data_IF_698132566148
#
_entry.id   IF_698132566148
#
_cell.length_a   1.000
_cell.length_b   1.000
_cell.length_c   1.000
_cell.angle_alpha   90.00
_cell.angle_beta   90.00
_cell.angle_gamma   90.00
#
_symmetry.space_group_name_H-M   'P 1'
#
loop_
_entity.id
_entity.type
_entity.pdbx_description
1 polymer ?
#
# COMPACT_ATOMS: atom_id res chain seq x y z
N UNK A 1 18.78 -11.47 -1.93
CA UNK A 1 19.14 -9.99 -2.13
C UNK A 1 19.23 -9.37 -0.88
N UNK A 2 19.81 -8.42 -0.40
CA UNK A 2 20.01 -7.86 1.12
C UNK A 2 18.45 -7.08 1.06
N UNK A 3 18.21 -6.66 2.03
CA UNK A 3 17.19 -5.99 2.61
C UNK A 3 17.54 -4.30 2.15
N UNK A 4 17.12 -3.57 1.48
CA UNK A 4 16.93 -2.41 1.07
C UNK A 4 17.54 -1.44 2.39
N UNK A 5 16.95 -1.76 3.54
CA UNK A 5 17.23 -0.82 4.81
C UNK A 5 18.91 -1.07 5.20
N UNK A 6 19.31 -1.87 4.54
CA UNK A 6 20.83 -1.76 4.38
C UNK A 6 21.67 -0.44 4.01
N UNK A 7 20.73 0.13 2.85
CA UNK A 7 21.64 0.77 1.86
C UNK A 7 21.06 1.73 2.13
N UNK A 8 22.61 2.85 1.45
CA UNK A 8 22.39 4.35 1.96
C UNK A 8 21.14 5.09 1.69
N UNK A 9 20.62 4.87 0.23
CA UNK A 9 19.39 5.86 -0.28
C UNK A 9 17.91 5.69 0.77
N UNK A 10 17.98 4.23 1.40
CA UNK A 10 16.98 3.89 2.52
C UNK A 10 17.47 5.15 3.69
N UNK A 11 18.17 5.12 4.32
CA UNK A 11 18.84 6.02 5.20
C UNK A 11 18.78 7.69 4.77
N UNK A 12 18.85 8.46 3.69
CA UNK A 12 18.83 9.28 2.98
C UNK A 12 17.13 9.35 2.96
N UNK A 13 16.47 8.14 2.48
CA UNK A 13 14.76 8.76 2.76
C UNK A 13 14.26 8.95 4.00
N UNK A 14 14.77 8.30 5.00
CA UNK A 14 14.54 8.61 6.68
C UNK A 14 15.38 9.62 7.23
N UNK A 15 15.94 10.18 6.67
CA UNK A 15 16.62 11.73 7.42
C UNK A 15 15.75 12.76 6.02
N UNK A 16 15.77 12.80 5.04
CA UNK A 16 14.36 13.09 4.55
C UNK A 16 12.98 13.16 5.16
N UNK A 17 12.39 12.38 5.33
CA UNK A 17 10.96 12.01 6.08
C UNK A 17 11.55 12.94 7.51
N UNK A 18 12.23 12.69 7.90
CA UNK A 18 12.91 13.40 9.42
C UNK A 18 13.08 15.28 9.15
N UNK A 19 13.63 15.45 8.54
CA UNK A 19 13.41 16.98 7.46
C UNK A 19 12.25 17.38 7.69
N UNK A 20 11.34 16.53 6.58
CA UNK A 20 9.99 17.37 6.25
C UNK A 20 9.06 17.23 7.57
N UNK A 21 8.96 16.26 8.19
CA UNK A 21 8.46 16.38 9.39
C UNK A 21 8.84 17.78 10.56
N UNK A 22 10.27 17.87 10.92
CA UNK A 22 10.14 19.04 11.40
C UNK A 22 10.10 19.96 10.66
N UNK A 23 10.23 20.43 9.41
CA UNK A 23 10.10 21.46 8.95
C UNK A 23 8.32 21.45 9.09
N UNK A 24 7.29 20.57 9.02
CA UNK A 24 6.03 20.47 8.47
C UNK A 24 5.42 20.71 10.34
N UNK A 25 6.14 20.55 11.33
CA UNK A 25 5.94 20.95 12.54
C UNK A 25 6.22 22.53 13.19
N UNK A 26 7.12 23.02 12.47
CA UNK A 26 7.77 24.55 12.66
C UNK A 26 6.89 25.27 11.80
N UNK A 27 6.27 25.25 10.29
CA UNK A 27 5.30 26.06 9.71
C UNK A 27 4.29 25.80 9.78
N UNK A 28 3.60 24.64 10.01
CA UNK A 28 2.11 24.36 9.65
C UNK A 28 1.54 24.59 8.26
N UNK A 29 2.22 24.50 7.24
CA UNK A 29 1.93 24.76 6.16
C UNK A 29 1.07 23.53 5.46
N UNK A 30 -0.55 23.33 5.34
CA UNK A 30 -0.89 22.24 4.35
C UNK A 30 -0.48 21.54 3.46
N UNK A 31 0.23 22.22 2.33
CA UNK A 31 0.67 21.75 1.22
C UNK A 31 2.22 21.05 1.33
N UNK A 32 2.68 21.73 2.57
CA UNK A 32 3.98 21.07 2.95
C UNK A 32 3.71 19.73 3.69
N UNK A 33 2.40 19.28 3.78
CA UNK A 33 2.37 17.92 4.88
C UNK A 33 2.50 16.67 3.65
N UNK A 34 2.10 17.17 2.21
CA UNK A 34 2.02 16.21 1.28
C UNK A 34 3.39 15.58 1.12
N UNK A 35 4.41 15.96 0.95
CA UNK A 35 5.54 15.28 0.72
C UNK A 35 5.43 14.39 1.76
N UNK A 36 5.31 14.55 2.87
CA UNK A 36 5.69 13.46 4.51
C UNK A 36 5.06 11.88 4.07
N UNK A 37 3.74 12.19 3.83
CA UNK A 37 2.72 10.94 3.16
C UNK A 37 3.47 10.03 2.11
N UNK A 38 3.88 10.71 0.87
CA UNK A 38 4.93 10.18 0.00
C UNK A 38 6.31 9.60 0.45
N UNK A 39 6.49 10.27 1.10
CA UNK A 39 7.82 9.71 1.65
C UNK A 39 8.11 8.52 2.83
N UNK A 40 6.57 8.63 3.64
CA UNK A 40 6.09 7.25 4.26
C UNK A 40 6.13 6.27 3.37
N UNK A 41 4.85 6.43 2.22
CA UNK A 41 4.49 4.89 1.24
C UNK A 41 6.06 4.67 0.87
N UNK A 42 6.94 5.19 0.24
CA UNK A 42 8.37 4.88 -0.39
C UNK A 42 9.03 4.18 0.70
N UNK A 43 9.07 4.86 1.94
CA UNK A 43 10.10 4.20 3.07
C UNK A 43 9.51 2.74 3.28
N UNK A 44 8.19 2.33 3.53
CA UNK A 44 7.83 1.26 3.67
C UNK A 44 7.58 0.11 2.49
N UNK A 45 7.36 0.65 1.42
CA UNK A 45 7.72 0.02 0.60
C UNK A 45 8.83 -0.33 0.40
N UNK A 46 10.10 0.25 0.15
CA UNK A 46 11.35 0.17 0.59
C UNK A 46 12.25 -1.10 1.38
N UNK A 47 11.58 -0.86 2.32
CA UNK A 47 11.89 -1.67 3.63
C UNK A 47 12.44 -3.29 3.13
N UNK A 48 11.18 -3.53 2.44
CA UNK A 48 11.25 -4.92 1.80
C UNK A 48 11.24 -5.61 0.34
N UNK A 49 11.84 -4.25 -0.63
CA UNK A 49 12.04 -4.59 -1.68
C UNK A 49 12.88 -6.15 -1.92
N UNK A 50 13.54 -6.37 -1.67
CA UNK A 50 14.60 -7.63 -2.46
C UNK A 50 13.92 -9.15 -1.88
N UNK A 51 12.62 -8.70 -1.96
CA UNK A 51 12.16 -9.87 -2.05
C UNK A 51 10.86 -10.46 -3.15
N UNK A 52 11.05 -11.38 -4.48
CA UNK A 52 9.95 -11.54 -5.30
C UNK A 52 8.20 -11.71 -5.14
N UNK A 53 7.74 -11.41 -5.46
CA UNK A 53 6.57 -11.44 -6.02
C UNK A 53 6.21 -12.58 -5.56
N UNK A 54 5.57 -13.49 -4.53
CA UNK A 54 5.22 -15.00 -4.26
C UNK A 54 5.97 -15.43 -3.20
N UNK A 55 7.07 -15.00 -2.54
CA UNK A 55 8.16 -15.95 -1.97
C UNK A 55 7.80 -15.61 -0.19
N UNK A 56 6.84 -14.24 0.12
CA UNK A 56 6.46 -14.74 1.75
C UNK A 56 5.56 -13.42 1.57
N UNK A 57 4.80 -13.60 2.89
CA UNK A 57 3.52 -12.94 2.58
C UNK A 57 3.56 -11.35 2.88
N UNK A 58 4.97 -11.66 3.91
CA UNK A 58 5.30 -9.75 4.67
C UNK A 58 5.63 -8.63 3.53
N UNK A 59 6.63 -8.98 2.58
CA UNK A 59 6.61 -7.72 1.72
C UNK A 59 4.98 -7.36 1.07
N UNK A 60 4.16 -7.81 1.01
CA UNK A 60 2.82 -8.05 0.26
C UNK A 60 1.98 -6.84 1.24
N UNK A 61 1.93 -7.24 2.82
CA UNK A 61 1.39 -6.85 4.36
C UNK A 61 1.99 -5.32 4.23
N UNK A 62 3.29 -5.12 4.05
CA UNK A 62 3.97 -3.58 4.57
C UNK A 62 3.90 -2.91 3.11
N UNK A 63 3.12 -3.30 2.01
CA UNK A 63 2.91 -2.58 1.17
C UNK A 63 1.75 -2.33 1.07
N UNK A 64 0.18 -2.78 1.37
CA UNK A 64 -0.90 -2.42 1.98
C UNK A 64 -0.61 -1.83 3.19
N UNK A 65 0.08 -1.99 4.52
CA UNK A 65 0.42 -1.11 5.29
C UNK A 65 0.44 0.31 4.88
N UNK A 66 1.47 0.24 3.72
CA UNK A 66 1.82 1.90 3.21
C UNK A 66 0.84 2.04 2.74
N UNK A 67 0.51 2.06 1.79
CA UNK A 67 -0.86 2.63 1.08
C UNK A 67 -1.66 3.12 2.00
N UNK A 68 -2.04 2.28 2.89
CA UNK A 68 -3.50 2.85 4.27
C UNK A 68 -2.86 3.87 4.50
N UNK A 69 -1.74 3.95 5.37
CA UNK A 69 -1.09 5.15 5.72
C UNK A 69 -0.96 6.76 5.42
N UNK A 70 -0.18 5.98 3.93
CA UNK A 70 -0.72 7.24 3.25
C UNK A 70 -1.58 7.65 2.54
N UNK A 71 -3.08 6.72 2.92
CA UNK A 71 -3.97 7.57 2.55
C UNK A 71 -5.10 7.63 3.93
N UNK A 72 -4.08 7.65 4.88
CA UNK A 72 -4.77 7.91 6.30
C UNK A 72 -4.09 9.49 6.24
N UNK A 73 -2.44 9.77 5.92
CA UNK A 73 -2.27 11.47 6.05
C UNK A 73 -2.57 12.09 5.43
N UNK A 74 -2.71 11.58 3.79
CA UNK A 74 -3.86 12.52 2.95
C UNK A 74 -5.34 12.73 3.41
N UNK A 75 -6.23 11.99 3.97
CA UNK A 75 -7.52 12.63 4.76
C UNK A 75 -7.46 13.48 5.79
N UNK A 76 -6.23 13.24 6.60
CA UNK A 76 -6.03 14.04 8.21
C UNK A 76 -5.56 15.56 7.40
N UNK A 77 -4.66 15.43 5.98
CA UNK A 77 -4.21 16.40 5.74
C UNK A 77 -5.58 17.71 4.89
N UNK A 78 -6.65 16.54 4.14
CA UNK A 78 -7.91 17.01 3.88
C UNK A 78 -8.83 17.41 4.92
N UNK A 79 -9.23 16.80 5.84
CA UNK A 79 -9.66 17.46 6.99
C UNK A 79 -9.76 18.40 6.93
N UNK A 80 -8.06 18.66 7.75
CA UNK A 80 -7.62 20.06 8.10
C UNK A 80 -7.56 21.33 7.02
N UNK A 81 -7.61 20.97 5.52
CA UNK A 81 -7.90 21.73 4.47
C UNK A 81 -9.10 21.96 4.62
N UNK A 82 -10.24 21.51 4.80
CA UNK A 82 -11.48 21.59 4.11
C UNK A 82 -11.79 22.34 6.02
N UNK A 83 -11.68 22.06 6.89
CA UNK A 83 -12.11 23.12 8.17
C UNK A 83 -11.92 24.27 7.96
N UNK A 84 -10.03 24.69 7.65
CA UNK A 84 -9.47 25.96 7.08
C UNK A 84 -10.52 26.35 5.98
N UNK A 85 -11.10 25.64 5.25
CA UNK A 85 -11.99 26.60 3.75
C UNK A 85 -13.36 26.73 4.69
N UNK A 86 -13.91 26.19 6.09
CA UNK A 86 -14.83 26.35 6.24
C UNK A 86 -14.93 27.82 7.23
N UNK A 87 -14.23 27.62 8.47
CA UNK A 87 -13.92 28.73 9.37
C UNK A 87 -13.47 30.00 8.94
N UNK A 88 -13.15 30.12 7.55
CA UNK A 88 -12.89 32.26 7.31
C UNK A 88 -14.33 32.07 6.63
N UNK A 89 -14.95 31.28 6.51
CA UNK A 89 -16.88 31.82 6.26
C UNK A 89 -17.60 32.75 7.01
N UNK A 90 -16.34 32.12 9.01
CA UNK A 90 -17.43 32.93 9.99
C UNK A 90 -16.65 33.42 10.06
N UNK A 91 -16.00 34.91 9.67
CA UNK A 91 -14.86 36.06 10.01
C UNK A 91 -13.68 36.08 11.02
N UNK A 92 -13.71 34.87 11.50
CA UNK A 92 -12.38 34.74 12.22
C UNK A 92 -10.90 34.51 11.33
N UNK A 93 -10.26 35.43 10.62
CA UNK A 93 -8.51 34.86 9.84
C UNK A 93 -7.36 34.58 10.76
N UNK A 94 -7.39 33.65 10.81
CA UNK A 94 -6.16 33.15 11.10
C UNK A 94 -5.08 33.52 10.50
N UNK A 95 -4.54 34.80 11.09
CA UNK A 95 -3.39 35.51 10.51
C UNK A 95 -2.46 34.56 10.81
N UNK A 96 -1.59 33.92 9.67
CA UNK A 96 -0.13 33.78 9.54
C UNK A 96 0.76 34.60 10.17
N UNK A 97 0.74 33.99 11.51
CA UNK A 97 1.85 34.33 12.27
C UNK A 97 2.75 35.44 12.26
N UNK A 98 2.36 36.51 13.26
CA UNK A 98 2.47 37.97 13.32
C UNK A 98 2.34 37.89 14.94
N UNK A 99 3.93 37.36 15.38
CA UNK A 99 4.58 37.55 16.92
C UNK A 99 5.50 37.83 16.79
N UNK A 100 5.80 39.68 16.97
CA UNK A 100 6.74 40.08 17.60
C UNK A 100 8.44 40.08 17.33
N UNK A 101 9.10 40.74 16.18
CA UNK A 101 10.13 41.43 16.52
C UNK A 101 9.64 42.96 16.45
N UNK A 102 9.73 43.90 17.40
CA UNK A 102 9.84 45.17 17.30
C UNK A 102 11.29 45.31 16.53
N UNK A 103 11.75 46.30 15.47
CA UNK A 103 11.76 47.27 15.91
C UNK A 103 12.94 47.31 14.37
N UNK A 104 12.55 48.97 13.78
CA UNK A 104 12.99 49.72 13.08
C UNK A 104 12.17 49.62 11.28
N UNK A 105 11.63 50.63 10.89
CA UNK A 105 11.67 50.92 9.41
C UNK A 105 12.25 50.42 8.49
N UNK A 106 11.56 49.46 7.62
CA UNK A 106 11.78 48.72 6.51
C UNK A 106 10.42 48.62 5.93
N UNK A 107 10.50 49.65 4.48
CA UNK A 107 9.07 49.80 3.24
C UNK A 107 8.40 48.14 3.03
N UNK A 108 7.01 48.27 2.97
CA UNK A 108 6.26 46.71 2.86
C UNK A 108 6.18 46.86 1.48
N UNK A 109 7.17 46.82 0.06
CA UNK A 109 7.05 46.87 -0.85
C UNK A 109 7.92 45.49 -1.99
N UNK A 110 8.94 45.20 -1.23
CA UNK A 110 9.58 44.24 -1.86
C UNK A 110 9.87 42.77 -1.64
N UNK A 111 8.58 42.27 -0.72
CA UNK A 111 8.31 40.58 -0.23
C UNK A 111 6.91 40.57 -1.08
N UNK A 112 7.23 39.39 -1.94
CA UNK A 112 6.46 38.77 -2.94
C UNK A 112 5.08 38.11 -1.67
N UNK A 113 4.09 37.43 -2.47
CA UNK A 113 3.24 36.85 -1.94
C UNK A 113 3.55 35.35 -1.27
N UNK A 114 4.55 34.92 -1.22
CA UNK A 114 5.33 33.56 -1.35
C UNK A 114 4.99 33.39 0.23
N UNK A 115 3.86 32.15 0.34
CA UNK A 115 3.88 31.69 2.26
C UNK A 115 4.60 30.06 1.90
N UNK A 116 5.36 30.06 1.18
CA UNK A 116 6.50 28.91 1.42
C UNK A 116 7.99 29.31 1.97
N UNK A 117 8.14 28.64 2.69
CA UNK A 117 9.50 28.75 3.34
C UNK A 117 10.78 28.16 2.33
N UNK A 118 11.74 29.18 2.29
CA UNK A 118 13.16 28.45 1.69
C UNK A 118 13.49 27.64 1.59
N UNK A 119 13.58 27.33 3.21
CA UNK A 119 14.40 26.22 3.74
C UNK A 119 13.77 24.66 3.55
N UNK A 120 11.92 24.71 3.35
CA UNK A 120 11.36 24.09 2.68
C UNK A 120 11.24 23.60 1.42
N UNK A 121 11.71 24.66 0.18
CA UNK A 121 12.20 24.41 -0.90
C UNK A 121 13.02 24.07 -1.41
N UNK A 122 14.41 24.06 -0.34
CA UNK A 122 15.46 23.31 -0.93
C UNK A 122 15.17 21.92 -0.34
N UNK A 123 14.32 21.20 1.06
CA UNK A 123 14.28 19.97 1.13
C UNK A 123 13.89 19.70 0.02
N UNK A 124 12.45 19.92 -0.91
CA UNK A 124 11.76 19.50 -1.48
C UNK A 124 12.18 19.56 -3.04
N UNK A 125 13.39 20.20 -3.14
CA UNK A 125 14.01 20.22 -4.68
C UNK A 125 15.18 18.61 -4.15
N UNK A 126 15.75 18.61 -2.89
CA UNK A 126 16.32 17.30 -2.63
C UNK A 126 15.60 15.93 -2.75
N UNK A 127 14.18 16.38 -2.54
CA UNK A 127 13.13 15.26 -2.14
C UNK A 127 12.96 14.94 -4.09
N UNK A 128 12.61 15.42 -4.83
CA UNK A 128 12.46 15.44 -6.10
C UNK A 128 13.87 14.58 -6.95
N UNK A 129 15.02 15.50 -6.69
CA UNK A 129 16.30 14.57 -6.94
C UNK A 129 16.52 13.44 -6.41
N UNK A 130 16.23 12.95 -5.33
CA UNK A 130 16.49 11.56 -4.54
C UNK A 130 15.68 10.63 -5.31
N UNK A 131 13.41 11.03 -5.04
CA UNK A 131 13.03 10.43 -5.71
C UNK A 131 13.17 9.67 -6.84
N UNK A 132 14.18 10.98 -7.79
CA UNK A 132 14.19 10.57 -9.26
C UNK A 132 15.06 9.51 -9.80
N UNK A 133 16.28 9.65 -8.64
CA UNK A 133 17.36 8.99 -8.48
C UNK A 133 17.01 7.31 -7.93
N UNK A 134 16.45 7.20 -7.26
CA UNK A 134 15.40 5.71 -6.59
C UNK A 134 14.49 4.99 -7.58
N UNK A 135 14.08 5.93 -7.89
CA UNK A 135 13.24 5.18 -9.14
C UNK A 135 14.26 4.93 -10.49
N UNK A 136 15.28 5.71 -11.03
CA UNK A 136 15.94 5.25 -11.76
C UNK A 136 16.90 4.44 -11.96
N UNK A 137 17.37 4.53 -10.89
CA UNK A 137 18.20 2.74 -9.96
C UNK A 137 16.86 1.66 -9.80
N UNK A 138 16.02 1.78 -10.20
CA UNK A 138 14.57 0.60 -10.32
C UNK A 138 14.59 0.27 -8.75
N UNK A 139 14.80 0.92 -7.62
CA UNK A 139 14.61 0.22 -6.28
C UNK A 139 13.84 0.20 -5.55
N UNK A 140 12.28 0.93 -6.51
CA UNK A 140 10.72 1.20 -6.48
C UNK A 140 10.28 0.02 -6.88
N UNK A 141 9.38 -0.46 -6.15
CA UNK A 141 8.56 -1.52 -6.98
C UNK A 141 7.33 -0.90 -7.93
N UNK A 142 6.19 -1.24 -8.72
CA UNK A 142 5.54 -1.16 -9.68
C UNK A 142 4.41 -0.57 -9.11
N UNK A 143 3.95 -1.67 -7.94
CA UNK A 143 2.55 -1.51 -7.38
C UNK A 143 1.48 -1.15 -8.55
N UNK A 144 2.03 -1.46 -9.68
CA UNK A 144 0.35 -2.04 -10.89
C UNK A 144 0.64 -0.68 -11.48
N UNK A 145 1.09 0.21 -11.36
CA UNK A 145 1.45 1.44 -11.91
C UNK A 145 2.60 1.58 -13.03
N UNK A 146 2.01 1.99 -14.12
CA UNK A 146 3.20 2.60 -15.43
C UNK A 146 4.47 3.28 -14.66
N UNK A 147 5.13 3.21 -15.47
CA UNK A 147 6.46 4.16 -15.31
C UNK A 147 5.77 6.15 -14.68
N UNK A 148 5.19 6.21 -15.84
CA UNK A 148 4.82 7.82 -15.56
C UNK A 148 4.16 8.11 -14.28
N UNK A 149 2.56 7.06 -14.09
CA UNK A 149 1.89 7.39 -13.18
C UNK A 149 2.71 7.21 -11.64
N UNK A 150 3.71 6.51 -11.70
CA UNK A 150 4.93 6.00 -10.77
C UNK A 150 5.99 6.99 -10.31
N UNK A 151 6.36 7.46 -11.39
CA UNK A 151 6.99 8.64 -11.33
C UNK A 151 6.16 10.06 -10.28
N UNK A 152 4.89 10.25 -11.10
CA UNK A 152 4.64 11.45 -10.86
C UNK A 152 3.48 10.94 -9.27
N UNK A 153 3.21 9.76 -9.06
CA UNK A 153 2.98 9.79 -7.70
C UNK A 153 4.13 10.18 -6.73
N UNK A 154 5.23 9.85 -6.67
CA UNK A 154 6.45 10.09 -5.88
C UNK A 154 6.45 11.76 -5.88
N UNK A 155 6.81 12.12 -7.17
CA UNK A 155 7.43 13.51 -7.36
C UNK A 155 6.35 14.92 -7.01
N UNK A 156 4.78 14.30 -7.69
CA UNK A 156 3.93 15.75 -7.51
C UNK A 156 3.97 16.32 -6.24
N UNK A 157 3.65 16.09 -5.50
CA UNK A 157 3.82 16.92 -4.13
C UNK A 157 4.88 17.51 -3.66
N UNK A 158 6.21 17.17 -3.52
CA UNK A 158 7.29 18.45 -3.52
C UNK A 158 7.50 19.29 -4.92
N UNK A 159 7.03 18.92 -5.82
CA UNK A 159 7.06 19.62 -7.25
C UNK A 159 5.79 21.22 -6.88
N UNK A 160 5.15 20.48 -6.58
CA UNK A 160 3.79 21.25 -6.19
C UNK A 160 4.59 22.29 -4.96
N UNK A 161 4.87 22.00 -3.85
CA UNK A 161 5.59 22.63 -2.82
C UNK A 161 6.94 23.87 -3.88
N UNK A 162 7.56 23.25 -4.37
CA UNK A 162 8.49 24.38 -5.49
C UNK A 162 7.57 25.24 -6.36
N UNK A 163 6.59 24.80 -6.99
CA UNK A 163 5.67 25.20 -7.52
C UNK A 163 4.82 26.68 -7.42
N UNK A 164 4.66 26.22 -6.03
CA UNK A 164 3.60 27.26 -5.24
C UNK A 164 4.79 28.35 -4.51
N UNK A 165 6.36 28.04 -3.99
CA UNK A 165 7.11 28.84 -3.95
C UNK A 165 7.45 29.74 -5.30
N UNK A 166 7.61 29.35 -6.13
CA UNK A 166 7.67 30.03 -7.49
C UNK A 166 6.72 30.96 -8.07
N UNK A 167 5.45 30.56 -7.60
CA UNK A 167 4.20 31.36 -8.05
C UNK A 167 4.02 32.71 -7.04
N UNK A 168 4.45 31.83 -5.76
CA UNK A 168 4.26 33.50 -4.99
C UNK A 168 5.48 34.85 -5.46
N UNK A 169 6.78 34.23 -6.17
CA UNK A 169 7.36 35.09 -6.65
C UNK A 169 7.23 35.73 -7.58
N UNK A 170 6.18 35.29 -8.47
CA UNK A 170 5.88 35.94 -9.59
C UNK A 170 4.66 36.41 -9.89
N UNK A 171 4.02 36.28 -8.88
CA UNK A 171 2.44 36.49 -9.30
C UNK A 171 2.31 37.90 -9.12
N UNK A 172 1.26 38.99 -9.74
CA UNK A 172 1.17 39.94 -9.82
C UNK A 172 0.31 40.75 -7.97
N UNK A 173 0.44 41.72 -7.85
CA UNK A 173 0.03 42.33 -6.99
C UNK A 173 -1.55 42.17 -6.93
N UNK A 174 -2.10 42.41 -7.73
CA UNK A 174 -3.43 42.42 -7.81
C UNK A 174 -4.16 41.12 -7.78
N UNK A 175 -3.65 40.01 -8.20
CA UNK A 175 -3.68 38.55 -7.94
C UNK A 175 -3.47 37.98 -6.26
N UNK A 176 -2.30 38.54 -5.91
CA UNK A 176 -1.62 38.00 -4.74
C UNK A 176 -2.72 38.79 -3.85
N UNK A 177 -3.39 39.98 -3.73
CA UNK A 177 -4.15 40.24 -2.63
C UNK A 177 -6.01 39.61 -2.62
N UNK A 178 -6.31 38.57 -3.78
CA UNK A 178 -7.22 38.30 -3.86
C UNK A 178 -7.90 37.17 -3.01
N UNK A 179 -8.71 37.06 -2.69
CA UNK A 179 -9.52 35.74 -1.83
C UNK A 179 -8.95 34.51 -1.98
N UNK A 180 -8.90 34.08 -3.74
CA UNK A 180 -8.16 33.32 -4.34
C UNK A 180 -6.93 32.77 -3.79
N UNK A 181 -5.77 33.34 -3.94
CA UNK A 181 -4.69 33.93 -3.61
C UNK A 181 -4.92 33.17 -1.74
N UNK A 182 -4.82 33.90 -1.11
CA UNK A 182 -5.63 33.62 -0.02
C UNK A 182 -5.51 32.61 0.85
N UNK A 183 -6.25 31.84 -0.03
CA UNK A 183 -6.95 30.25 0.10
C UNK A 183 -6.49 29.28 -0.53
N UNK A 184 -4.93 29.32 -1.48
CA UNK A 184 -4.50 28.57 -2.06
C UNK A 184 -4.17 27.38 -1.48
N UNK A 185 -3.65 27.61 -0.25
CA UNK A 185 -2.35 26.57 0.16
C UNK A 185 -3.53 25.36 0.81
N UNK A 186 -4.77 25.13 1.21
CA UNK A 186 -5.92 24.34 1.55
C UNK A 186 -6.61 23.83 0.35
N UNK A 187 -6.61 25.10 -0.66
CA UNK A 187 -7.44 24.57 -2.17
C UNK A 187 -6.60 23.82 -2.97
N UNK A 188 -4.95 23.65 -2.64
CA UNK A 188 -4.28 22.99 -3.61
C UNK A 188 -3.97 21.70 -2.92
N UNK A 189 -4.13 21.64 -1.08
CA UNK A 189 -4.17 20.50 -0.66
C UNK A 189 -5.29 19.29 -1.27
N UNK A 190 -6.20 20.05 -1.09
CA UNK A 190 -7.97 19.30 -1.62
C UNK A 190 -7.51 18.58 -2.93
N UNK A 191 -7.15 19.56 -3.77
CA UNK A 191 -6.95 19.04 -5.23
C UNK A 191 -6.12 17.65 -5.51
N UNK A 192 -5.28 18.27 -4.52
CA UNK A 192 -3.86 17.38 -4.46
C UNK A 192 -4.16 16.37 -3.92
N UNK A 193 -4.72 15.95 -2.91
CA UNK A 193 -5.18 14.96 -2.58
C UNK A 193 -6.24 13.70 -3.63
N UNK A 194 -7.11 14.76 -4.00
CA UNK A 194 -8.07 14.05 -5.20
C UNK A 194 -7.41 13.47 -5.95
N UNK A 195 -6.26 14.02 -6.92
CA UNK A 195 -5.58 13.03 -7.77
C UNK A 195 -4.39 12.15 -7.35
N UNK A 196 -4.24 12.61 -5.72
CA UNK A 196 -3.30 11.20 -5.10
C UNK A 196 -4.30 9.85 -5.16
N UNK A 197 -5.73 10.32 -4.71
CA UNK A 197 -6.64 9.01 -4.92
C UNK A 197 -6.57 8.19 -6.27
N UNK A 198 -6.80 9.14 -7.25
CA UNK A 198 -6.77 8.51 -8.62
C UNK A 198 -5.99 7.84 -8.96
N UNK A 199 -4.49 8.10 -8.48
CA UNK A 199 -3.47 7.59 -8.65
C UNK A 199 -2.81 6.39 -8.05
N UNK A 200 -3.52 5.99 -6.76
CA UNK A 200 -3.47 5.05 -5.77
C UNK A 200 -4.32 3.67 -6.25
N UNK A 201 -6.05 4.18 -6.56
CA UNK A 201 -6.41 3.59 -6.68
C UNK A 201 -6.37 2.20 -7.92
N UNK A 202 -5.28 2.07 -8.42
CA UNK A 202 -5.06 1.18 -9.17
C UNK A 202 -3.76 0.14 -8.72
N UNK A 203 -3.16 0.94 -8.11
CA UNK A 203 -2.88 -0.70 -6.77
C UNK A 203 -3.38 -0.95 -6.02
N UNK A 204 -4.52 -0.29 -5.50
CA UNK A 204 -5.37 -1.30 -4.33
C UNK A 204 -6.17 -2.25 -5.35
N UNK A 205 -6.30 -1.87 -6.03
CA UNK A 205 -6.87 -2.98 -7.02
C UNK A 205 -6.20 -4.06 -7.34
N UNK A 206 -5.04 -4.11 -7.88
CA UNK A 206 -3.92 -5.25 -7.55
C UNK A 206 -3.63 -5.93 -6.34
N UNK A 207 -3.92 -5.36 -5.15
CA UNK A 207 -3.75 -5.80 -4.11
C UNK A 207 -4.81 -6.78 -2.96
N UNK A 208 -6.12 -6.69 -3.83
CA UNK A 208 -7.20 -6.77 -3.62
C UNK A 208 -7.76 -8.37 -3.31
N UNK A 209 -6.94 -8.95 -4.07
CA UNK A 209 -7.46 -10.10 -4.51
C UNK A 209 -6.79 -11.29 -3.20
N UNK A 210 -5.26 -10.17 -2.76
CA UNK A 210 -4.60 -11.29 -1.59
C UNK A 210 -5.62 -10.21 -0.50
N UNK A 211 -5.71 -9.24 0.31
CA UNK A 211 -6.76 -9.24 1.39
C UNK A 211 -7.79 -9.75 1.20
N UNK A 212 -8.88 -9.94 0.54
CA UNK A 212 -9.59 -11.19 0.66
C UNK A 212 -9.47 -12.36 0.25
N UNK A 213 -8.11 -12.80 0.24
CA UNK A 213 -7.89 -14.13 -0.10
C UNK A 213 -8.98 -14.80 -1.66
N UNK A 214 -9.55 -13.92 -2.14
CA UNK A 214 -10.42 -14.35 -3.42
C UNK A 214 -9.50 -15.29 -4.62
N UNK A 215 -10.61 -15.82 -5.02
CA UNK A 215 -10.04 -16.92 -5.89
C UNK A 215 -9.55 -16.52 -7.14
N UNK A 216 -8.46 -16.88 -7.75
CA UNK A 216 -7.78 -16.26 -8.81
C UNK A 216 -9.11 -16.46 -10.12
N UNK A 217 -9.45 -15.41 -10.50
CA UNK A 217 -10.33 -15.14 -11.55
C UNK A 217 -10.29 -16.78 -12.78
N UNK A 218 -8.87 -17.33 -12.75
CA UNK A 218 -8.50 -18.09 -14.15
C UNK A 218 -8.78 -19.23 -13.61
N UNK A 219 -9.74 -19.61 -12.07
CA UNK A 219 -10.00 -20.81 -11.38
C UNK A 219 -11.14 -21.08 -11.20
N UNK A 220 -11.93 -21.50 -11.66
CA UNK A 220 -13.41 -21.95 -12.14
C UNK A 220 -13.89 -23.35 -10.68
N UNK A 221 -13.70 -22.51 -9.71
CA UNK A 221 -13.90 -23.44 -8.66
C UNK A 221 -15.08 -24.34 -8.86
N UNK A 222 -15.82 -23.91 -9.47
CA UNK A 222 -17.43 -25.04 -9.68
C UNK A 222 -17.24 -26.19 -10.44
N UNK A 223 -16.43 -26.01 -12.20
CA UNK A 223 -15.94 -26.96 -13.01
C UNK A 223 -15.05 -27.84 -12.24
N UNK A 224 -14.28 -27.23 -11.16
CA UNK A 224 -13.13 -28.22 -10.70
C UNK A 224 -13.57 -28.99 -10.00
N UNK A 225 -14.54 -28.52 -8.88
CA UNK A 225 -15.40 -29.28 -7.68
C UNK A 225 -16.21 -30.46 -8.28
N UNK A 226 -17.00 -30.24 -9.74
CA UNK A 226 -17.49 -31.35 -10.20
C UNK A 226 -16.47 -32.23 -11.17
N UNK A 227 -15.08 -31.81 -11.38
CA UNK A 227 -14.40 -32.96 -11.94
C UNK A 227 -13.79 -33.54 -10.60
N UNK A 228 -13.92 -33.31 -9.63
CA UNK A 228 -13.32 -34.02 -8.48
C UNK A 228 -13.91 -34.59 -7.47
N UNK A 229 -15.40 -34.38 -7.23
CA UNK A 229 -16.62 -35.04 -6.65
C UNK A 229 -16.70 -36.22 -7.18
N UNK A 230 -16.25 -37.38 -7.39
CA UNK A 230 -16.79 -39.07 -7.43
C UNK A 230 -17.21 -39.66 -6.58
N UNK A 231 -18.42 -40.32 -6.88
CA UNK A 231 -19.34 -41.05 -5.70
C UNK A 231 -18.61 -42.47 -6.22
N UNK A 232 -18.14 -43.62 -4.86
CA UNK A 232 -17.53 -44.63 -5.23
C UNK A 232 -18.80 -45.86 -4.43
N UNK A 233 -19.09 -46.74 -5.53
CA UNK A 233 -20.37 -47.96 -4.71
C UNK A 233 -19.64 -48.81 -3.69
N UNK A 234 -19.74 -48.57 -2.03
CA UNK A 234 -19.35 -49.20 -0.92
C UNK A 234 -19.77 -51.18 -0.69
N UNK A 235 -20.58 -51.53 -2.26
CA UNK A 235 -21.26 -52.69 -2.43
C UNK A 235 -20.11 -53.35 -2.50
N UNK A 236 -19.41 -53.14 -3.61
CA UNK A 236 -18.15 -53.41 -3.97
C UNK A 236 -16.67 -53.90 -3.33
N UNK A 237 -16.16 -55.49 -2.99
CA UNK A 237 -15.34 -55.78 -2.15
C UNK A 237 -13.92 -54.64 -2.42
N UNK A 238 -13.70 -54.38 -3.61
CA UNK A 238 -12.25 -53.49 -4.07
C UNK A 238 -12.95 -52.65 -3.45
N UNK A 239 -13.94 -51.91 -2.97
CA UNK A 239 -14.28 -50.44 -3.08
C UNK A 239 -13.38 -49.33 -2.46
N UNK A 240 -12.79 -49.67 -1.19
CA UNK A 240 -11.54 -49.41 -0.70
C UNK A 240 -10.10 -48.92 -1.59
N UNK A 241 -9.75 -50.00 -2.17
CA UNK A 241 -8.51 -49.95 -3.10
C UNK A 241 -9.14 -48.73 -4.43
N UNK A 242 -10.37 -49.16 -5.01
CA UNK A 242 -10.78 -48.18 -6.15
C UNK A 242 -10.90 -47.10 -5.60
N UNK A 243 -11.48 -46.48 -4.52
CA UNK A 243 -11.28 -44.89 -3.64
C UNK A 243 -9.96 -44.53 -3.73
N UNK A 244 -8.82 -45.77 -3.24
CA UNK A 244 -7.65 -45.13 -2.75
C UNK A 244 -6.74 -44.80 -4.31
N UNK A 245 -6.95 -45.53 -5.42
CA UNK A 245 -6.32 -45.30 -6.63
C UNK A 245 -6.73 -44.28 -7.18
N UNK A 246 -8.04 -43.40 -7.02
CA UNK A 246 -8.90 -42.53 -7.55
C UNK A 246 -8.12 -41.09 -6.98
N UNK A 247 -8.14 -41.52 -5.69
CA UNK A 247 -8.02 -39.94 -4.13
C UNK A 247 -6.36 -39.51 -4.93
N UNK A 248 -5.62 -40.73 -5.52
CA UNK A 248 -4.33 -40.48 -5.63
C UNK A 248 -4.30 -39.80 -7.18
N UNK A 249 -4.96 -40.03 -8.44
CA UNK A 249 -5.43 -39.59 -9.74
C UNK A 249 -5.88 -38.03 -9.37
N UNK A 250 -6.99 -38.22 -9.04
CA UNK A 250 -7.57 -36.90 -8.47
C UNK A 250 -6.38 -35.85 -8.13
N UNK A 251 -5.49 -36.19 -6.63
CA UNK A 251 -4.92 -35.45 -6.42
C UNK A 251 -3.51 -34.95 -6.76
N UNK A 252 -3.16 -36.10 -7.76
CA UNK A 252 -1.97 -35.79 -9.09
C UNK A 252 -2.69 -34.68 -10.21
N UNK A 253 -3.87 -34.89 -10.43
CA UNK A 253 -4.49 -33.72 -11.27
C UNK A 253 -4.55 -32.51 -10.76
N UNK A 254 -5.10 -32.71 -9.83
CA UNK A 254 -5.52 -31.21 -8.71
C UNK A 254 -3.73 -30.61 -8.57
N UNK A 255 -3.06 -32.05 -8.34
CA UNK A 255 -1.14 -30.71 -7.92
C UNK A 255 -0.74 -30.53 -9.13
N UNK A 256 -0.85 -30.89 -10.55
CA UNK A 256 -0.72 -30.75 -11.50
C UNK A 256 -0.86 -29.56 -11.86
N UNK A 257 -2.25 -29.21 -11.84
CA UNK A 257 -3.15 -27.87 -12.60
C UNK A 257 -2.77 -27.01 -12.15
N UNK A 258 -2.37 -26.59 -10.38
CA UNK A 258 -2.32 -25.84 -9.07
C UNK A 258 -0.94 -25.69 -9.31
N UNK A 259 -0.22 -26.14 -9.92
CA UNK A 259 1.45 -26.22 -9.51
C UNK A 259 1.61 -25.43 -11.01
N UNK A 260 0.66 -25.68 -12.46
CA UNK A 260 1.11 -25.24 -13.38
C UNK A 260 0.01 -23.89 -13.59
N UNK A 261 -0.51 -23.65 -12.62
CA UNK A 261 -1.10 -22.20 -12.43
C UNK A 261 -0.54 -21.21 -11.54
N UNK A 262 1.10 -21.64 -11.36
CA UNK A 262 1.69 -21.28 -10.68
C UNK A 262 1.56 -20.95 -9.08
N UNK A 263 1.12 -22.24 -8.37
CA UNK A 263 1.11 -22.80 -7.37
C UNK A 263 2.17 -23.22 -6.50
N UNK A 264 3.08 -22.24 -5.52
CA UNK A 264 4.42 -22.94 -5.17
C UNK A 264 4.03 -24.17 -3.96
N UNK A 265 2.82 -24.25 -3.47
CA UNK A 265 2.68 -25.54 -2.91
C UNK A 265 0.81 -25.71 -2.58
N UNK A 266 0.54 -27.44 -3.07
CA UNK A 266 -0.30 -27.46 -3.24
C UNK A 266 -0.58 -28.55 -2.37
N UNK A 267 -1.84 -28.35 -1.08
CA UNK A 267 -2.23 -29.53 -0.38
C UNK A 267 -3.73 -30.21 -0.59
N UNK A 268 -3.60 -31.23 -1.00
CA UNK A 268 -4.89 -31.82 -1.40
C UNK A 268 -5.10 -32.91 -0.31
N UNK A 269 -6.42 -32.87 0.38
CA UNK A 269 -7.00 -33.32 1.61
C UNK A 269 -8.32 -34.26 0.80
N UNK A 270 -7.86 -35.23 1.66
CA UNK A 270 -9.85 -36.26 0.82
C UNK A 270 -10.85 -36.09 1.96
N UNK A 271 -11.58 -35.72 1.72
CA UNK A 271 -13.33 -36.34 2.25
C UNK A 271 -13.79 -37.09 2.12
N UNK A 272 -14.12 -38.29 2.66
CA UNK A 272 -14.74 -39.28 2.11
C UNK A 272 -15.71 -38.84 2.67
N UNK A 273 -16.95 -39.21 2.04
CA UNK A 273 -18.41 -38.75 3.22
C UNK A 273 -19.11 -39.97 2.82
N UNK A 274 -19.94 -40.89 3.58
CA UNK A 274 -20.84 -41.57 3.31
C UNK A 274 -22.20 -40.58 2.82
N UNK A 275 -22.95 -41.03 1.58
CA UNK A 275 -23.76 -40.12 1.02
C UNK A 275 -25.18 -40.17 1.67
N UNK A 276 -24.92 -40.91 2.61
CA UNK A 276 -26.02 -41.09 4.13
C UNK A 276 -25.82 -40.24 5.17
N UNK A 277 -24.35 -39.43 5.34
CA UNK A 277 -24.34 -38.51 6.16
C UNK A 277 -24.02 -36.97 6.44
N UNK A 278 -25.29 -36.38 5.94
CA UNK A 278 -25.37 -35.47 5.14
C UNK A 278 -25.00 -34.17 6.90
N UNK A 279 -24.22 -33.76 5.99
CA UNK A 279 -23.91 -32.32 7.42
C UNK A 279 -22.98 -31.99 8.54
N UNK A 280 -21.89 -33.99 8.28
CA UNK A 280 -20.83 -33.46 9.29
C UNK A 280 -20.09 -32.54 8.83
N UNK A 281 -19.40 -31.91 10.13
CA UNK A 281 -18.61 -30.74 10.18
C UNK A 281 -17.44 -31.73 9.84
N UNK A 282 -16.65 -31.11 8.32
CA UNK A 282 -15.37 -31.48 7.87
C UNK A 282 -14.44 -31.14 8.91
N UNK A 283 -13.55 -32.48 9.30
CA UNK A 283 -12.64 -32.54 10.03
C UNK A 283 -11.05 -32.68 9.91
N UNK A 284 -10.04 -31.84 9.28
CA UNK A 284 -9.23 -31.87 8.66
C UNK A 284 -7.90 -32.64 9.01
N UNK A 285 -7.45 -33.56 8.55
CA UNK A 285 -6.67 -34.97 8.71
C UNK A 285 -5.16 -33.86 8.89
N UNK A 286 -4.63 -33.17 8.54
CA UNK A 286 -3.26 -32.62 9.14
C UNK A 286 -3.03 -31.67 9.90
N UNK A 287 -1.98 -32.46 10.97
CA UNK A 287 -1.65 -32.00 11.67
C UNK A 287 -0.32 -30.95 11.81
N UNK A 288 -0.26 -29.80 12.87
CA UNK A 288 1.13 -28.53 12.47
C UNK A 288 1.65 -29.30 12.01
N UNK A 289 2.43 -30.41 12.08
CA UNK A 289 3.70 -31.06 12.29
C UNK A 289 3.98 -32.16 10.56
N UNK A 290 2.28 -31.95 10.06
CA UNK A 290 2.47 -32.89 8.76
C UNK A 290 3.00 -31.93 7.62
N UNK A 291 3.47 -30.71 7.87
CA UNK A 291 4.00 -29.76 6.82
C UNK A 291 5.26 -30.31 6.19
N UNK A 292 5.86 -31.18 7.13
CA UNK A 292 7.48 -31.48 6.30
C UNK A 292 7.49 -32.88 5.77
N UNK A 293 6.44 -33.15 5.60
CA UNK A 293 6.48 -35.15 4.89
C UNK A 293 5.37 -34.81 3.14
N UNK A 294 4.77 -34.19 2.73
CA UNK A 294 3.98 -34.26 1.70
C UNK A 294 2.94 -35.77 1.85
N UNK A 295 2.53 -35.73 2.60
CA UNK A 295 1.33 -36.74 3.30
C UNK A 295 0.26 -35.76 3.02
N UNK A 296 -0.83 -36.48 2.44
CA UNK A 296 -2.10 -36.02 2.23
C UNK A 296 -3.26 -36.13 3.65
N UNK A 297 -2.77 -37.28 4.40
CA UNK A 297 -3.18 -36.84 5.69
C UNK A 297 -2.10 -37.28 6.80
N UNK A 298 -2.16 -36.47 7.86
CA UNK A 298 -0.88 -37.38 9.22
C UNK A 298 -1.97 -36.74 10.38
N UNK A 299 -3.09 -38.34 10.67
CA UNK A 299 -3.18 -37.77 12.11
C UNK A 299 -1.88 -38.20 13.05
N UNK A 300 -1.38 -37.92 13.73
CA UNK A 300 -0.71 -38.87 15.12
C UNK A 300 -1.58 -39.97 15.44
N UNK A 301 -1.32 -40.66 15.66
CA UNK A 301 -1.76 -41.99 16.47
C UNK A 301 -1.98 -41.47 17.91
N UNK A 302 -3.05 -40.74 18.46
CA UNK A 302 -2.57 -40.22 19.68
C UNK A 302 -2.67 -41.71 20.95
N UNK A 303 -1.50 -41.67 21.14
CA UNK A 303 -1.69 -43.43 21.38
C UNK A 303 -2.53 -43.77 23.32
N UNK A 304 -3.76 -42.66 23.12
CA UNK A 304 -4.49 -42.72 24.41
C UNK A 304 -5.58 -43.02 24.09
N UNK A 305 -5.91 -44.50 23.61
CA UNK A 305 -7.02 -45.37 23.55
C UNK A 305 -7.12 -46.79 23.47
N UNK A 306 -5.92 -47.46 24.33
CA UNK A 306 -5.87 -48.72 24.69
C UNK A 306 -5.85 -48.73 26.58
N UNK A 307 -7.34 -49.08 26.93
CA UNK A 307 -6.91 -49.71 28.27
C UNK A 307 -8.39 -50.60 28.38
#
# INVERSE_FOLDING_TARGET
MLPLSQSWYYWAMVALLLAQVVLSVNYHILVCNMPIANTLLLLVIMAHHGYALGDQARPLFHRICGCVAFIAVLFVNTTHALELLTDYTDGHSHSHGDEDHDDHDHHPEEHGFGFVPKQYVIVSIFDVALKCLVLALGHIPSMGLHPIPRLILHTLSPTIVIGMYVAGLAIPAWFGKSWFWQHVDPVVAVITTILFFLLIIPAFKEMMPYIFADTPAKFHVESFQSEISETVDKSKSSWSDEAAARYSEVRQNVTSVLTRAGAQKVVVEPSFLDATEIGRPWVGCVGATCFRQDRGCCKIQDNRAIV
#
